data_IF_674515427847
#
_entry.id   IF_674515427847
#
_cell.length_a   1.000
_cell.length_b   1.000
_cell.length_c   1.000
_cell.angle_alpha   90.00
_cell.angle_beta   90.00
_cell.angle_gamma   90.00
#
_symmetry.space_group_name_H-M   'P 1'
#
loop_
_entity.id
_entity.type
_entity.pdbx_description
1 polymer ?
#
# COMPACT_ATOMS: atom_id res chain seq x y z
N UNK A 1 41.62 13.94 -39.64
CA UNK A 1 40.31 14.08 -39.24
C UNK A 1 39.51 12.41 -39.15
N UNK A 2 39.85 12.26 -37.74
CA UNK A 2 39.72 11.22 -37.85
C UNK A 2 37.84 10.70 -36.74
N UNK A 3 37.04 10.27 -37.50
CA UNK A 3 35.76 9.52 -37.03
C UNK A 3 35.70 8.37 -36.06
N UNK A 4 35.79 8.45 -35.68
CA UNK A 4 35.01 7.26 -34.84
C UNK A 4 33.96 6.58 -34.31
N UNK A 5 33.07 5.55 -34.66
CA UNK A 5 31.99 5.38 -34.64
C UNK A 5 32.06 4.38 -32.91
N UNK A 6 30.82 4.36 -32.25
CA UNK A 6 31.36 3.77 -30.92
C UNK A 6 30.93 1.84 -31.58
N UNK A 7 31.77 1.38 -30.49
CA UNK A 7 31.51 -0.02 -29.87
C UNK A 7 30.35 -0.22 -29.12
N UNK A 8 29.12 -1.08 -29.67
CA UNK A 8 27.99 -1.89 -29.07
C UNK A 8 27.21 -2.50 -29.90
N UNK A 9 27.73 -3.90 -30.63
CA UNK A 9 26.75 -4.85 -30.63
C UNK A 9 27.49 -6.38 -31.18
N UNK A 10 28.34 -6.95 -29.90
CA UNK A 10 28.72 -8.09 -30.26
C UNK A 10 28.21 -9.05 -29.17
N UNK A 11 27.26 -10.06 -29.39
CA UNK A 11 26.94 -11.20 -28.96
C UNK A 11 25.19 -11.72 -29.52
N UNK A 12 25.20 -13.02 -30.01
CA UNK A 12 24.22 -13.61 -30.49
C UNK A 12 23.87 -13.92 -31.68
N UNK A 13 25.30 -14.24 -32.73
CA UNK A 13 25.24 -15.37 -33.72
C UNK A 13 26.41 -16.29 -33.44
N UNK A 14 26.25 -17.64 -33.26
CA UNK A 14 27.39 -19.24 -33.79
C UNK A 14 25.82 -19.61 -33.34
N UNK A 15 25.96 -21.05 -34.24
CA UNK A 15 26.49 -21.13 -35.40
C UNK A 15 25.84 -22.41 -35.93
N UNK A 16 25.57 -21.80 -37.27
CA UNK A 16 25.17 -23.25 -38.06
C UNK A 16 26.49 -23.17 -39.14
N UNK A 17 27.09 -24.35 -39.10
CA UNK A 17 27.57 -24.95 -40.05
C UNK A 17 28.03 -26.50 -40.02
N UNK A 18 27.69 -27.37 -40.56
CA UNK A 18 27.56 -28.97 -40.85
C UNK A 18 28.55 -29.45 -41.53
N UNK A 19 28.90 -30.29 -40.94
CA UNK A 19 29.65 -31.70 -42.02
C UNK A 19 30.57 -32.79 -40.61
N UNK A 20 29.60 -34.18 -40.65
CA UNK A 20 29.94 -35.37 -40.84
C UNK A 20 28.74 -36.44 -40.54
N UNK A 21 29.21 -37.43 -41.59
CA UNK A 21 28.44 -38.54 -41.17
C UNK A 21 28.25 -39.28 -40.73
N UNK A 22 27.10 -40.21 -40.12
CA UNK A 22 27.66 -41.21 -39.00
C UNK A 22 26.56 -41.91 -38.75
N UNK A 23 25.57 -42.90 -38.90
CA UNK A 23 24.21 -43.50 -38.58
C UNK A 23 24.29 -43.36 -36.55
N UNK A 24 23.05 -43.33 -36.76
CA UNK A 24 21.97 -43.45 -35.37
C UNK A 24 21.22 -42.96 -34.70
N UNK A 25 19.79 -43.45 -35.11
CA UNK A 25 18.53 -42.86 -34.40
C UNK A 25 18.49 -42.46 -32.87
N UNK A 26 17.89 -41.25 -32.73
CA UNK A 26 17.53 -40.76 -31.93
C UNK A 26 16.91 -39.44 -31.98
N UNK A 27 15.08 -39.21 -32.48
CA UNK A 27 14.81 -37.81 -32.65
C UNK A 27 14.54 -37.47 -31.07
N UNK A 28 15.61 -36.08 -31.26
CA UNK A 28 15.32 -35.77 -29.55
C UNK A 28 14.41 -34.34 -29.55
N UNK A 29 13.03 -34.96 -29.72
CA UNK A 29 11.97 -33.32 -29.35
C UNK A 29 12.48 -33.06 -27.95
N UNK A 30 12.77 -31.63 -28.47
CA UNK A 30 13.64 -30.57 -27.21
C UNK A 30 11.87 -29.98 -26.75
N UNK A 31 11.58 -30.40 -26.25
CA UNK A 31 9.82 -29.88 -25.45
C UNK A 31 10.02 -28.43 -25.63
N UNK A 32 9.87 -27.58 -26.31
CA UNK A 32 9.34 -26.29 -25.39
C UNK A 32 8.92 -26.11 -24.06
N UNK A 33 8.99 -26.06 -23.12
CA UNK A 33 8.09 -25.71 -22.17
C UNK A 33 7.40 -24.96 -22.34
N UNK A 34 6.15 -25.29 -21.90
CA UNK A 34 4.90 -23.95 -21.59
C UNK A 34 5.31 -22.97 -21.30
N UNK A 35 5.52 -21.42 -21.78
CA UNK A 35 5.52 -20.52 -21.33
C UNK A 35 4.09 -20.21 -20.54
N UNK A 36 4.35 -19.93 -19.71
CA UNK A 36 3.06 -19.95 -18.60
C UNK A 36 2.05 -19.01 -19.27
N UNK A 37 0.43 -18.91 -19.49
CA UNK A 37 0.01 -17.95 -20.07
C UNK A 37 0.63 -16.25 -19.40
N UNK A 38 0.34 -15.43 -19.92
CA UNK A 38 0.65 -13.91 -20.39
C UNK A 38 -0.29 -13.51 -19.22
N UNK A 39 -0.75 -13.60 -17.77
CA UNK A 39 -1.68 -12.84 -17.24
C UNK A 39 -1.93 -11.20 -17.60
N UNK A 40 -2.75 -11.01 -18.61
CA UNK A 40 -3.92 -10.33 -18.82
C UNK A 40 -4.18 -9.77 -17.44
N UNK A 41 -3.48 -9.34 -16.87
CA UNK A 41 -4.49 -8.37 -15.94
C UNK A 41 -3.42 -8.26 -14.57
N UNK A 42 -2.28 -7.75 -14.59
CA UNK A 42 -1.28 -8.10 -13.10
C UNK A 42 0.07 -7.14 -14.13
N UNK A 43 0.28 -5.65 -13.73
CA UNK A 43 1.38 -4.87 -13.67
C UNK A 43 1.82 -4.57 -15.07
N UNK A 44 0.70 -4.05 -16.13
CA UNK A 44 0.81 -3.09 -17.03
C UNK A 44 1.23 -1.93 -16.68
N UNK A 45 2.59 -1.27 -16.64
CA UNK A 45 3.18 -0.20 -16.63
C UNK A 45 2.35 1.27 -16.93
N UNK A 46 1.85 0.50 -18.21
CA UNK A 46 0.53 1.50 -19.16
C UNK A 46 -0.39 1.68 -18.65
N UNK A 47 -0.99 0.66 -18.07
CA UNK A 47 -2.96 1.14 -17.78
C UNK A 47 -2.86 1.87 -17.13
N UNK A 48 -4.06 3.36 -17.07
CA UNK A 48 -4.20 4.14 -16.34
C UNK A 48 -5.50 3.53 -15.68
N UNK A 49 -5.36 3.86 -14.03
CA UNK A 49 -6.64 3.66 -13.11
C UNK A 49 -7.49 4.67 -13.40
N UNK A 50 -9.08 4.37 -13.67
CA UNK A 50 -10.14 5.38 -13.36
C UNK A 50 -10.30 6.15 -12.18
N UNK A 51 -9.70 7.22 -11.67
CA UNK A 51 -10.04 8.14 -10.65
C UNK A 51 -11.25 8.49 -10.27
N UNK A 52 -12.27 8.20 -11.57
CA UNK A 52 -13.77 8.66 -10.80
C UNK A 52 -14.43 7.26 -10.39
N UNK A 53 -15.09 7.64 -9.28
CA UNK A 53 -16.01 6.36 -9.03
C UNK A 53 -16.85 6.59 -7.11
N UNK A 54 -17.80 5.43 -7.41
CA UNK A 54 -18.11 5.47 -6.05
C UNK A 54 -17.21 5.11 -4.76
N UNK A 55 -16.24 4.93 -4.83
CA UNK A 55 -14.97 4.59 -4.04
C UNK A 55 -13.87 5.31 -4.56
N UNK A 56 -12.87 6.20 -3.60
CA UNK A 56 -12.09 6.19 -4.06
C UNK A 56 -11.00 4.91 -4.37
N UNK A 57 -10.08 5.40 -5.62
CA UNK A 57 -9.30 4.05 -6.45
C UNK A 57 -7.70 4.10 -5.54
N UNK A 58 -7.13 3.08 -5.21
CA UNK A 58 -6.20 2.88 -4.58
C UNK A 58 -6.30 2.10 -3.11
N UNK A 59 -7.24 1.83 -2.70
CA UNK A 59 -7.84 0.98 -1.87
C UNK A 59 -7.77 -0.78 -2.45
N UNK A 60 -9.42 -1.30 -3.24
CA UNK A 60 -9.65 -2.40 -3.59
C UNK A 60 -8.61 -2.77 -4.75
N UNK A 61 -8.59 -1.62 -5.34
CA UNK A 61 -7.26 -1.56 -6.58
C UNK A 61 -6.18 -2.27 -6.81
N UNK A 62 -6.01 -3.36 -7.67
CA UNK A 62 -4.78 -4.06 -7.64
C UNK A 62 -3.57 -3.53 -7.26
N UNK A 63 -3.37 -3.91 -6.07
CA UNK A 63 -1.65 -3.46 -5.59
C UNK A 63 -0.30 -3.45 -6.22
N UNK A 64 -0.18 -1.68 -6.49
CA UNK A 64 0.74 -1.45 -7.39
C UNK A 64 2.20 -1.67 -6.42
N UNK A 65 3.22 -1.57 -7.48
CA UNK A 65 4.58 -2.49 -6.87
C UNK A 65 4.77 -0.75 -5.83
N UNK A 66 5.08 0.22 -5.87
CA UNK A 66 5.76 1.37 -5.66
C UNK A 66 4.33 2.27 -4.80
N UNK A 67 5.00 3.13 -3.74
CA UNK A 67 4.33 3.45 -3.07
C UNK A 67 4.72 5.11 -2.55
N UNK A 68 4.53 5.98 -2.43
CA UNK A 68 4.79 6.94 -1.48
C UNK A 68 3.81 7.59 -0.78
N UNK A 69 3.33 7.40 0.28
CA UNK A 69 2.59 8.44 1.39
C UNK A 69 3.04 9.26 1.61
N UNK A 70 2.32 10.58 2.23
CA UNK A 70 2.60 11.88 3.40
C UNK A 70 1.56 12.39 3.99
N UNK A 71 1.57 12.15 4.72
CA UNK A 71 1.17 13.01 5.89
C UNK A 71 1.16 14.71 5.43
N UNK A 72 0.12 15.74 5.72
CA UNK A 72 0.29 17.35 5.96
C UNK A 72 -0.28 17.53 6.65
N UNK A 73 0.20 18.68 7.38
CA UNK A 73 -0.37 19.57 8.23
C UNK A 73 -1.08 20.50 7.46
N UNK A 74 -2.39 21.36 7.61
CA UNK A 74 -2.94 22.64 7.05
C UNK A 74 -2.20 24.02 7.79
N UNK A 75 -2.23 24.73 7.00
CA UNK A 75 -1.09 26.22 7.32
C UNK A 75 -2.15 26.87 7.59
N UNK A 76 -3.33 27.01 6.17
CA UNK A 76 -4.55 27.78 6.46
C UNK A 76 -5.01 27.74 7.39
N UNK A 77 -5.89 28.78 7.91
CA UNK A 77 -7.16 28.96 8.93
C UNK A 77 -8.44 29.19 8.41
N UNK A 78 -8.36 29.49 6.81
CA UNK A 78 -9.71 29.68 6.18
C UNK A 78 -9.84 28.38 5.81
N UNK A 79 -11.21 27.92 5.39
CA UNK A 79 -12.32 27.22 5.16
C UNK A 79 -12.52 26.76 3.86
N UNK A 80 -12.74 28.49 2.85
CA UNK A 80 -12.29 28.44 1.72
C UNK A 80 -11.00 28.49 1.42
N UNK A 81 -10.03 28.34 1.90
CA UNK A 81 -8.62 28.01 0.98
C UNK A 81 -8.27 26.64 1.21
N UNK A 82 -8.90 25.64 2.13
CA UNK A 82 -8.65 24.50 2.15
C UNK A 82 -9.61 23.61 0.99
N UNK A 83 -11.10 24.15 0.99
CA UNK A 83 -11.68 24.34 -0.05
C UNK A 83 -11.57 24.55 -1.72
N UNK A 84 -10.57 25.26 -1.92
CA UNK A 84 -10.03 25.95 -2.88
C UNK A 84 -8.51 24.55 -3.40
N UNK A 85 -7.98 24.77 -2.24
CA UNK A 85 -6.62 23.69 -2.33
C UNK A 85 -7.21 22.08 -2.74
N UNK A 86 -8.53 21.10 -1.93
CA UNK A 86 -9.20 20.13 -2.45
C UNK A 86 -9.35 20.54 -3.86
N UNK A 87 -10.22 21.49 -4.57
CA UNK A 87 -10.50 21.13 -5.64
C UNK A 87 -9.47 21.02 -6.84
N UNK A 88 -8.29 22.22 -6.35
CA UNK A 88 -6.96 21.98 -7.20
C UNK A 88 -6.36 20.98 -7.03
N UNK A 89 -6.28 20.07 -6.08
CA UNK A 89 -5.76 18.34 -5.66
C UNK A 89 -6.21 17.87 -6.59
N UNK A 90 -8.07 17.89 -6.58
CA UNK A 90 -8.50 16.86 -7.31
C UNK A 90 -8.61 17.30 -8.92
N UNK A 91 -8.55 17.83 -9.36
CA UNK A 91 -8.10 18.60 -10.49
C UNK A 91 -6.47 18.03 -11.33
N UNK A 92 -5.65 17.75 -10.09
CA UNK A 92 -4.26 17.96 -10.32
C UNK A 92 -4.37 16.36 -10.66
N UNK A 93 -4.69 15.60 -9.49
CA UNK A 93 -4.93 13.96 -9.45
C UNK A 93 -6.16 13.15 -10.71
N UNK A 94 -6.66 14.16 -11.25
CA UNK A 94 -7.57 13.38 -12.57
C UNK A 94 -6.29 13.67 -13.47
N UNK A 95 -5.55 14.02 -13.94
CA UNK A 95 -4.93 14.32 -14.93
C UNK A 95 -3.68 13.47 -14.70
N UNK A 96 -3.03 13.60 -13.50
CA UNK A 96 -1.99 12.37 -13.55
C UNK A 96 -1.89 11.13 -13.56
N UNK A 97 -3.14 10.96 -12.65
CA UNK A 97 -3.55 8.90 -12.69
C UNK A 97 -3.85 8.55 -14.37
N UNK A 98 -4.34 9.93 -15.05
CA UNK A 98 -4.09 10.06 -16.81
C UNK A 98 -3.11 9.68 -17.32
N UNK A 99 -2.01 9.84 -16.90
CA UNK A 99 -0.84 10.18 -17.32
C UNK A 99 -0.03 11.49 -18.05
N UNK A 100 -1.22 12.12 -17.66
CA UNK A 100 -0.91 13.73 -17.85
C UNK A 100 -0.23 14.52 -16.92
N UNK A 101 0.68 15.65 -17.49
CA UNK A 101 1.11 16.86 -16.11
C UNK A 101 0.12 17.07 -15.18
N UNK A 102 0.43 17.60 -14.48
CA UNK A 102 -1.02 18.39 -13.21
C UNK A 102 -1.33 19.41 -13.69
N UNK A 103 -0.83 20.08 -14.52
CA UNK A 103 -1.69 21.24 -15.21
C UNK A 103 -1.00 20.95 -16.97
N UNK A 104 -1.95 21.05 -17.20
CA UNK A 104 -1.94 21.40 -19.04
C UNK A 104 -0.64 22.07 -19.81
N UNK A 105 0.21 21.81 -20.23
CA UNK A 105 1.60 21.65 -20.40
C UNK A 105 1.85 22.70 -19.36
N UNK A 106 2.08 21.94 -18.02
CA UNK A 106 2.36 22.67 -16.82
C UNK A 106 3.74 22.68 -16.87
N UNK A 107 4.78 21.57 -17.45
CA UNK A 107 6.07 21.55 -16.87
C UNK A 107 6.87 22.57 -18.62
N UNK A 108 6.41 22.51 -19.45
CA UNK A 108 7.63 23.15 -20.73
C UNK A 108 6.29 24.35 -21.51
N UNK A 109 5.24 24.61 -21.18
CA UNK A 109 4.33 25.44 -21.92
C UNK A 109 3.89 26.23 -21.85
N UNK A 110 4.31 26.77 -20.56
CA UNK A 110 4.36 28.19 -20.23
C UNK A 110 5.01 29.29 -20.64
N UNK A 111 4.89 30.73 -19.95
CA UNK A 111 6.18 31.56 -19.78
C UNK A 111 7.00 31.02 -19.49
N UNK A 112 8.44 31.58 -19.93
CA UNK A 112 9.99 31.41 -19.75
C UNK A 112 10.27 32.22 -18.49
N UNK A 113 9.47 33.17 -18.25
CA UNK A 113 9.95 33.61 -16.86
C UNK A 113 8.96 33.42 -15.37
N UNK A 114 7.79 32.31 -16.19
CA UNK A 114 7.51 31.93 -14.80
C UNK A 114 7.72 30.56 -14.45
N UNK A 115 7.44 30.31 -13.02
CA UNK A 115 7.78 29.00 -12.74
C UNK A 115 7.23 28.23 -12.81
N UNK A 116 7.11 26.92 -13.65
CA UNK A 116 6.29 25.64 -14.06
C UNK A 116 5.05 25.25 -13.35
N UNK A 117 3.84 24.95 -13.82
CA UNK A 117 3.00 24.42 -12.96
C UNK A 117 2.78 22.81 -12.82
N UNK A 118 3.88 22.16 -13.58
CA UNK A 118 4.20 20.89 -13.36
C UNK A 118 6.01 20.51 -13.21
N UNK A 119 6.24 20.28 -12.38
CA UNK A 119 7.60 19.77 -11.81
C UNK A 119 8.68 19.29 -13.32
N UNK A 120 7.70 18.35 -13.91
CA UNK A 120 8.79 17.90 -15.28
C UNK A 120 9.05 16.25 -15.04
N UNK A 121 9.56 15.83 -14.00
CA UNK A 121 10.32 14.73 -13.54
C UNK A 121 8.92 13.23 -13.91
N UNK A 122 7.88 13.39 -14.68
CA UNK A 122 7.32 12.07 -14.74
C UNK A 122 6.92 12.79 -16.55
N UNK A 123 7.05 13.53 -17.11
CA UNK A 123 7.56 13.89 -18.43
C UNK A 123 7.97 12.37 -19.10
N UNK A 124 7.19 11.35 -20.41
CA UNK A 124 7.77 10.49 -21.24
C UNK A 124 7.81 9.27 -20.10
N UNK A 125 7.07 9.48 -18.81
CA UNK A 125 6.82 8.23 -17.92
C UNK A 125 5.16 7.66 -18.95
N UNK A 126 4.88 6.73 -18.44
CA UNK A 126 3.03 6.22 -18.61
C UNK A 126 2.69 6.34 -17.47
N UNK A 127 0.77 6.28 -17.43
CA UNK A 127 0.49 6.84 -16.09
C UNK A 127 1.01 5.33 -15.21
N UNK A 128 1.37 3.92 -15.59
CA UNK A 128 1.88 3.25 -14.48
C UNK A 128 0.93 2.92 -12.91
N UNK A 129 -0.28 2.76 -13.87
CA UNK A 129 -1.59 2.69 -12.61
C UNK A 129 -1.59 2.93 -11.47
N UNK A 130 -1.35 4.85 -12.17
CA UNK A 130 -1.62 5.61 -10.36
C UNK A 130 -2.53 5.37 -10.21
N UNK A 131 -2.74 5.55 -8.79
CA UNK A 131 -3.67 5.93 -8.40
C UNK A 131 -2.79 7.08 -6.94
N UNK A 132 -4.33 8.01 -6.95
CA UNK A 132 -4.13 8.78 -5.62
C UNK A 132 -5.07 9.14 -4.64
N UNK A 133 -5.11 8.17 -3.09
CA UNK A 133 -6.01 8.37 -2.34
C UNK A 133 -5.87 9.68 -1.41
N UNK A 134 -6.88 10.41 -0.75
CA UNK A 134 -6.77 11.06 0.23
C UNK A 134 -7.68 10.82 1.31
N UNK A 135 -7.10 11.29 2.64
CA UNK A 135 -7.96 10.93 4.02
C UNK A 135 -7.33 11.88 4.64
N UNK A 136 -8.50 12.67 5.59
CA UNK A 136 -8.89 13.59 6.59
C UNK A 136 -8.33 12.95 8.06
N UNK A 137 -7.07 13.22 8.89
CA UNK A 137 -7.27 13.33 10.17
C UNK A 137 -7.71 13.80 11.40
N UNK A 138 -7.97 12.81 12.19
CA UNK A 138 -8.60 13.98 13.41
C UNK A 138 -8.22 15.40 13.43
N UNK A 139 -6.98 15.89 13.85
CA UNK A 139 -6.55 16.75 13.82
C UNK A 139 -7.56 18.15 12.52
N UNK A 140 -7.75 17.63 11.83
CA UNK A 140 -8.30 18.44 10.57
C UNK A 140 -9.68 18.96 11.09
N UNK A 141 -10.20 18.26 12.13
CA UNK A 141 -11.52 17.87 12.46
C UNK A 141 -11.79 19.00 14.01
N UNK A 142 -10.93 19.61 14.07
CA UNK A 142 -10.29 21.15 15.56
C UNK A 142 -11.77 22.15 14.86
N UNK A 143 -11.41 23.14 15.43
CA UNK A 143 -12.45 24.50 15.37
C UNK A 143 -12.26 24.91 14.20
N UNK A 144 -10.96 24.86 13.59
CA UNK A 144 -10.14 25.92 12.13
C UNK A 144 -11.59 26.04 10.98
N UNK A 145 -11.89 24.92 10.44
CA UNK A 145 -13.03 24.94 9.18
C UNK A 145 -14.53 24.94 10.21
N UNK A 146 -14.94 25.16 11.16
CA UNK A 146 -16.19 24.45 11.28
C UNK A 146 -16.39 23.30 11.06
N UNK A 147 -15.53 22.22 11.55
CA UNK A 147 -15.45 20.69 11.11
C UNK A 147 -15.72 19.99 12.09
N UNK A 148 -15.83 20.62 13.51
CA UNK A 148 -15.82 19.96 14.88
C UNK A 148 -16.83 18.68 14.74
N UNK A 149 -18.08 19.38 14.59
CA UNK A 149 -19.37 18.31 14.39
C UNK A 149 -19.12 17.14 13.73
N UNK A 150 -18.91 16.91 12.30
CA UNK A 150 -18.16 16.06 11.48
C UNK A 150 -17.57 15.56 11.73
N UNK A 151 -16.65 15.53 12.68
CA UNK A 151 -15.45 14.23 13.08
C UNK A 151 -16.63 12.86 13.28
N UNK A 152 -16.27 12.19 12.44
CA UNK A 152 -17.16 10.44 12.39
C UNK A 152 -16.41 9.94 14.23
N UNK A 153 -17.19 9.55 14.38
CA UNK A 153 -16.97 9.05 15.93
C UNK A 153 -16.02 7.40 16.21
N UNK A 154 -15.83 7.13 14.87
CA UNK A 154 -15.06 6.11 14.57
C UNK A 154 -13.35 6.08 14.10
N UNK A 155 -13.41 7.76 14.20
CA UNK A 155 -12.41 8.46 13.65
C UNK A 155 -11.69 8.94 15.12
N UNK A 156 -11.34 7.73 15.80
CA UNK A 156 -10.70 8.12 17.31
C UNK A 156 -9.75 8.28 17.14
N UNK A 157 -8.57 9.00 18.22
CA UNK A 157 -7.64 8.58 18.35
C UNK A 157 -7.22 7.28 18.82
N UNK A 158 -5.84 6.69 18.21
CA UNK A 158 -5.85 5.44 17.88
C UNK A 158 -5.19 4.96 19.63
N UNK A 159 -5.46 4.11 20.50
CA UNK A 159 -4.80 3.69 22.01
C UNK A 159 -3.63 3.60 21.36
N UNK A 160 -2.86 3.80 22.96
CA UNK A 160 -1.32 3.06 22.85
C UNK A 160 -1.71 1.41 22.77
N UNK A 161 -0.41 1.17 22.42
CA UNK A 161 -0.13 -0.31 22.26
C UNK A 161 0.65 -0.68 23.06
N UNK A 162 1.05 -1.80 23.64
CA UNK A 162 2.41 -2.23 24.41
C UNK A 162 3.30 -2.46 23.00
N UNK A 163 4.65 -2.23 23.19
CA UNK A 163 5.90 -2.15 22.04
C UNK A 163 5.86 -0.39 21.22
N UNK A 164 4.47 0.38 21.21
CA UNK A 164 5.00 1.49 20.66
C UNK A 164 6.10 2.31 20.87
N UNK A 165 6.56 2.67 20.36
CA UNK A 165 7.66 3.62 20.21
C UNK A 165 7.61 4.47 19.23
N UNK A 166 6.17 5.24 19.21
CA UNK A 166 5.86 6.14 18.13
C UNK A 166 6.64 7.81 18.41
N UNK A 167 7.30 7.43 17.07
CA UNK A 167 7.91 9.34 16.98
C UNK A 167 7.06 10.11 16.24
N UNK A 168 6.53 11.44 16.94
CA UNK A 168 5.30 12.44 17.54
C UNK A 168 5.52 12.60 15.85
N UNK A 169 6.78 12.81 14.66
CA UNK A 169 7.40 13.56 13.83
C UNK A 169 7.05 12.82 13.02
N UNK A 170 6.66 11.41 12.75
CA UNK A 170 6.35 10.30 11.73
C UNK A 170 5.18 10.14 12.32
N UNK A 171 3.91 10.81 12.91
CA UNK A 171 2.41 10.16 13.55
C UNK A 171 1.96 11.57 13.41
N UNK A 172 0.31 10.95 12.85
CA UNK A 172 -0.42 11.92 12.91
C UNK A 172 -0.61 12.32 11.40
N UNK A 173 -1.51 13.79 11.89
CA UNK A 173 -1.40 14.77 10.17
C UNK A 173 -2.60 14.87 9.82
N UNK A 174 -3.12 16.26 9.25
CA UNK A 174 -4.54 16.84 8.98
C UNK A 174 -4.93 16.17 8.14
N UNK A 175 -4.49 16.05 6.86
CA UNK A 175 -4.63 15.14 5.98
C UNK A 175 -3.65 14.00 5.57
N UNK A 176 -3.83 12.83 4.91
CA UNK A 176 -2.97 12.18 4.53
C UNK A 176 -3.26 12.64 3.25
N UNK A 177 -2.16 11.76 2.22
CA UNK A 177 -1.70 11.37 0.73
C UNK A 177 -1.27 9.97 0.28
N UNK A 178 -1.88 9.30 0.00
CA UNK A 178 -1.37 7.54 -0.17
C UNK A 178 -1.69 7.67 -2.49
N UNK A 179 0.06 7.71 -2.93
CA UNK A 179 0.21 7.76 -4.26
C UNK A 179 0.74 6.59 -4.45
N UNK A 180 0.35 5.42 -5.38
CA UNK A 180 0.87 4.41 -5.24
C UNK A 180 0.49 4.33 -6.77
N UNK A 181 2.05 3.63 -7.74
CA UNK A 181 2.53 3.72 -8.76
C UNK A 181 3.16 2.02 -9.29
N UNK A 182 3.13 1.45 -10.11
CA UNK A 182 4.47 0.69 -10.29
C UNK A 182 5.51 0.93 -10.96
N UNK A 183 5.44 2.53 -10.87
CA UNK A 183 7.01 3.03 -11.06
C UNK A 183 6.91 4.67 -9.56
N UNK A 184 8.48 4.34 -9.43
CA UNK A 184 8.25 4.70 -8.22
C UNK A 184 8.43 6.19 -7.94
N UNK A 185 8.69 7.25 -9.62
CA UNK A 185 8.93 8.48 -10.23
C UNK A 185 7.48 8.61 -10.26
N UNK A 186 6.75 8.30 -11.09
CA UNK A 186 5.48 8.67 -10.92
C UNK A 186 4.66 8.78 -9.81
N UNK A 187 4.87 8.08 -8.79
CA UNK A 187 4.30 8.02 -7.43
C UNK A 187 4.76 9.28 -6.70
N UNK A 188 6.11 9.71 -7.01
CA UNK A 188 7.04 10.68 -5.99
C UNK A 188 5.95 12.07 -6.76
N UNK A 189 6.52 12.31 -8.47
CA UNK A 189 5.90 13.29 -9.00
C UNK A 189 4.83 13.64 -8.62
N UNK A 190 3.64 12.80 -8.41
CA UNK A 190 2.24 12.66 -8.00
C UNK A 190 2.16 13.75 -6.66
N UNK A 191 2.75 13.28 -5.88
CA UNK A 191 3.07 13.76 -4.26
C UNK A 191 3.73 15.33 -4.05
N UNK A 192 4.85 15.16 -5.00
CA UNK A 192 5.53 16.71 -5.21
C UNK A 192 5.01 17.49 -6.13
N UNK A 193 4.01 17.34 -7.11
CA UNK A 193 3.03 18.17 -7.57
C UNK A 193 1.97 18.60 -6.57
N UNK A 194 0.93 17.83 -5.97
CA UNK A 194 0.33 18.21 -4.75
C UNK A 194 1.06 19.28 -3.64
N UNK A 195 2.03 18.76 -3.42
CA UNK A 195 3.01 19.65 -2.41
C UNK A 195 2.99 21.05 -2.67
N UNK A 196 3.41 21.00 -4.19
CA UNK A 196 3.77 22.14 -5.02
C UNK A 196 2.35 23.21 -4.89
N UNK A 197 1.32 23.00 -5.27
CA UNK A 197 0.62 23.35 -5.58
C UNK A 197 -0.55 23.71 -3.74
N UNK A 198 -0.02 23.04 -3.28
CA UNK A 198 -0.21 22.98 -1.48
C UNK A 198 0.74 24.45 -0.80
N UNK A 199 1.21 24.68 -1.67
CA UNK A 199 2.59 25.96 -1.06
C UNK A 199 1.49 27.19 0.01
N UNK A 200 1.89 27.27 0.86
CA UNK A 200 1.39 28.76 1.92
C UNK A 200 -0.16 27.77 2.50
N UNK A 201 -0.39 27.12 1.96
CA UNK A 201 -1.82 26.31 2.45
C UNK A 201 -1.49 25.05 3.45
N UNK A 202 -0.35 24.16 3.40
CA UNK A 202 -0.68 23.03 4.02
C UNK A 202 1.32 22.24 3.92
N UNK A 203 1.39 21.94 4.63
CA UNK A 203 3.44 21.46 4.70
C UNK A 203 3.10 20.45 4.67
N UNK A 204 3.74 19.05 4.16
CA UNK A 204 4.87 17.91 4.29
C UNK A 204 5.05 17.85 5.95
N UNK A 205 4.46 17.06 6.87
CA UNK A 205 4.67 16.36 8.22
C UNK A 205 5.86 15.22 8.02
N UNK A 206 5.43 14.78 7.36
CA UNK A 206 6.35 13.14 7.06
C UNK A 206 5.91 12.52 5.73
N UNK A 207 6.76 11.54 5.48
CA UNK A 207 6.49 11.47 4.23
C UNK A 207 6.96 9.66 4.12
N UNK A 208 6.37 8.87 3.58
CA UNK A 208 7.37 7.41 3.57
C UNK A 208 6.75 6.79 2.31
N UNK A 209 8.81 6.69 1.70
CA UNK A 209 8.22 5.60 0.34
C UNK A 209 8.25 4.28 0.55
N UNK A 210 7.70 3.67 0.08
CA UNK A 210 7.30 2.03 0.07
C UNK A 210 8.05 1.86 -1.38
N UNK A 211 8.92 0.29 -1.32
CA UNK A 211 9.71 0.08 -2.87
C UNK A 211 8.68 -1.23 -3.46
N UNK A 212 8.38 -2.03 -2.18
CA UNK A 212 7.67 -3.93 -2.80
C UNK A 212 6.16 -3.04 -1.68
N UNK A 213 5.10 -3.84 -2.74
CA UNK A 213 3.96 -4.18 -2.04
C UNK A 213 3.88 -5.23 -1.05
N UNK A 214 3.62 -5.51 -0.15
CA UNK A 214 3.24 -6.84 0.77
C UNK A 214 1.39 -7.23 1.22
N UNK A 215 1.14 -6.63 0.16
CA UNK A 215 -0.35 -7.33 -0.31
C UNK A 215 -0.75 -7.25 -1.63
N UNK A 216 -1.60 -8.32 -1.81
CA UNK A 216 -2.82 -8.41 -3.36
C UNK A 216 -4.17 -8.35 -2.75
N UNK A 217 -4.80 -7.18 -3.26
CA UNK A 217 -5.88 -6.79 -3.11
C UNK A 217 -7.51 -7.73 -3.84
N UNK A 218 -6.43 -8.22 -5.44
CA UNK A 218 -7.36 -9.08 -6.45
C UNK A 218 -6.88 -10.60 -6.33
N UNK A 219 -7.56 -11.46 -6.61
CA UNK A 219 -7.09 -12.93 -6.84
C UNK A 219 -6.28 -13.17 -7.70
N UNK A 220 -6.13 -12.04 -9.20
CA UNK A 220 -4.95 -12.12 -10.35
C UNK A 220 -3.84 -12.20 -9.70
N UNK A 221 -3.58 -11.43 -8.21
CA UNK A 221 -1.70 -11.59 -8.36
C UNK A 221 -1.73 -12.20 -7.26
N UNK A 222 -0.44 -12.42 -7.51
CA UNK A 222 0.25 -13.26 -7.08
C UNK A 222 0.62 -12.61 -5.68
N UNK A 223 0.79 -13.61 -4.55
CA UNK A 223 0.91 -12.73 -3.08
C UNK A 223 2.90 -12.72 -3.01
N UNK A 224 2.69 -10.98 -3.07
CA UNK A 224 4.30 -10.60 -3.08
C UNK A 224 4.96 -11.28 -1.16
N UNK A 225 6.04 -11.02 -1.29
CA UNK A 225 6.82 -11.03 -0.35
C UNK A 225 7.37 -9.80 0.97
N UNK A 226 7.16 -10.05 2.34
CA UNK A 226 7.84 -8.49 3.23
C UNK A 226 9.11 -9.14 3.12
N UNK A 227 9.92 -7.87 4.51
CA UNK A 227 11.18 -7.74 4.52
C UNK A 227 11.87 -9.13 5.54
N UNK A 228 10.87 -9.51 5.97
CA UNK A 228 10.76 -10.94 6.70
C UNK A 228 10.91 -12.21 5.81
N UNK A 229 10.55 -11.99 4.52
CA UNK A 229 10.44 -13.53 3.38
C UNK A 229 9.54 -14.35 3.28
N UNK A 230 8.59 -13.64 4.05
CA UNK A 230 7.47 -14.39 4.22
C UNK A 230 6.37 -13.54 2.98
N UNK A 231 5.60 -14.58 2.46
CA UNK A 231 4.49 -14.34 1.42
C UNK A 231 3.50 -13.38 2.27
N UNK A 232 2.93 -12.30 2.15
CA UNK A 232 2.15 -11.37 2.47
C UNK A 232 0.84 -10.93 1.67
N UNK A 233 -0.53 -11.42 2.35
CA UNK A 233 -1.36 -10.79 1.28
C UNK A 233 -2.31 -12.19 0.89
N UNK A 234 -1.84 -13.01 1.22
CA UNK A 234 -2.96 -14.18 1.39
C UNK A 234 -4.36 -14.52 1.49
N UNK A 235 -4.48 -14.12 3.10
CA UNK A 235 -5.95 -14.17 3.55
C UNK A 235 -6.06 -12.80 4.06
N UNK A 236 -6.46 -11.88 2.96
CA UNK A 236 -6.71 -10.78 2.97
C UNK A 236 -8.26 -10.76 1.99
N UNK A 237 -8.90 -9.26 2.30
CA UNK A 237 -10.08 -8.72 1.51
C UNK A 237 -9.55 -8.60 0.66
N UNK A 238 -10.39 -9.32 -0.57
CA UNK A 238 -10.48 -9.25 -2.25
C UNK A 238 -11.07 -8.42 -3.21
N UNK A 239 -11.06 -7.80 -4.08
CA UNK A 239 -12.00 -6.88 -4.83
C UNK A 239 -13.05 -7.44 -5.26
N UNK A 240 -13.07 -8.81 -5.38
CA UNK A 240 -14.46 -10.05 -5.71
C UNK A 240 -15.02 -10.03 -4.53
N UNK A 241 -14.82 -9.99 -3.46
CA UNK A 241 -16.09 -9.93 -2.12
C UNK A 241 -16.62 -8.83 -1.71
N UNK A 242 -17.78 -8.65 -2.99
CA UNK A 242 -18.30 -7.78 -2.54
C UNK A 242 -18.84 -7.52 -1.35
N UNK A 243 -19.47 -8.40 -0.39
CA UNK A 243 -20.42 -8.89 0.54
C UNK A 243 -19.41 -8.46 1.27
N UNK A 244 -18.07 -9.14 1.85
CA UNK A 244 -17.07 -8.62 2.79
C UNK A 244 -16.52 -7.41 2.84
N UNK A 245 -16.55 -6.55 1.23
CA UNK A 245 -16.06 -5.10 1.39
C UNK A 245 -17.48 -4.48 2.13
N UNK A 246 -18.17 -4.73 1.67
CA UNK A 246 -19.44 -3.96 2.41
C UNK A 246 -19.59 -4.12 3.68
N UNK A 247 -19.04 -5.48 4.68
CA UNK A 247 -19.39 -5.62 5.69
C UNK A 247 -17.91 -4.83 6.75
N UNK A 248 -16.71 -5.20 5.93
CA UNK A 248 -15.73 -4.73 6.52
C UNK A 248 -14.61 -3.22 6.23
N UNK A 249 -15.02 -2.56 5.21
CA UNK A 249 -13.72 -1.97 4.91
C UNK A 249 -14.72 -0.18 4.27
N UNK A 250 -16.00 -1.10 3.81
CA UNK A 250 -16.88 0.90 3.45
C UNK A 250 -18.16 1.33 4.45
N UNK A 251 -17.98 2.03 4.95
CA UNK A 251 -18.72 3.31 5.48
C UNK A 251 -20.28 3.26 4.94
N UNK A 252 -21.32 2.57 5.55
CA UNK A 252 -22.38 2.51 5.38
C UNK A 252 -23.28 4.03 5.85
N UNK A 253 -24.37 3.65 5.77
CA UNK A 253 -25.39 4.98 5.89
C UNK A 253 -25.75 5.23 7.71
N UNK A 254 -26.03 3.94 8.17
CA UNK A 254 -25.84 3.34 9.54
C UNK A 254 -24.85 3.30 10.47
N UNK A 255 -23.41 4.10 10.06
CA UNK A 255 -21.77 3.46 10.70
C UNK A 255 -21.97 5.24 11.48
N UNK A 256 -22.39 6.18 11.17
CA UNK A 256 -21.86 7.96 11.23
C UNK A 256 -22.34 8.63 9.92
N UNK A 257 -21.47 9.82 10.05
CA UNK A 257 -22.15 11.24 9.12
C UNK A 257 -22.35 10.74 7.72
N UNK A 258 -22.94 11.15 7.00
CA UNK A 258 -23.64 11.20 5.70
C UNK A 258 -22.51 11.13 5.29
N UNK A 259 -21.76 12.23 5.07
CA UNK A 259 -20.67 12.69 3.96
C UNK A 259 -19.51 11.51 3.69
N UNK A 260 -19.57 10.65 5.13
CA UNK A 260 -18.48 9.40 4.90
C UNK A 260 -19.26 7.94 4.27
N UNK A 261 -20.17 8.36 3.91
CA UNK A 261 -20.71 6.96 2.96
C UNK A 261 -20.51 6.69 2.17
N UNK A 262 -19.62 4.97 1.79
CA UNK A 262 -18.95 5.08 0.16
C UNK A 262 -17.48 5.17 0.59
N UNK A 263 -16.97 5.52 2.00
CA UNK A 263 -15.57 6.07 2.46
C UNK A 263 -15.10 5.11 2.91
N UNK A 264 -14.17 5.10 3.57
CA UNK A 264 -13.53 4.18 4.65
C UNK A 264 -12.55 4.47 5.98
N UNK A 265 -11.83 3.89 6.68
CA UNK A 265 -10.98 4.52 7.87
C UNK A 265 -9.86 3.40 7.43
N UNK A 266 -8.44 4.24 7.32
CA UNK A 266 -7.14 4.32 6.86
C UNK A 266 -6.08 3.78 8.17
N UNK A 267 -5.83 3.00 8.30
CA UNK A 267 -5.09 3.13 9.42
C UNK A 267 -3.38 3.23 9.18
N UNK A 268 -2.40 3.99 9.19
CA UNK A 268 -1.05 3.53 8.57
C UNK A 268 -0.05 3.63 10.05
N UNK A 269 0.65 2.08 10.34
CA UNK A 269 1.61 2.05 10.84
C UNK A 269 2.97 1.65 9.87
N UNK A 270 4.42 2.52 10.87
CA UNK A 270 5.10 2.53 9.99
C UNK A 270 6.08 1.65 11.31
N UNK A 271 6.05 0.24 10.84
CA UNK A 271 6.59 -1.05 11.65
C UNK A 271 8.05 -1.23 11.38
N UNK A 272 9.14 -1.00 12.01
CA UNK A 272 10.43 -1.26 11.88
C UNK A 272 10.54 -3.13 12.11
N UNK A 273 11.64 -3.85 11.53
CA UNK A 273 11.49 -5.07 12.05
C UNK A 273 12.86 -5.51 11.85
N UNK A 274 13.31 -5.74 12.87
CA UNK A 274 14.74 -6.10 13.77
C UNK A 274 15.18 -7.52 12.53
N UNK A 275 15.70 -6.96 11.64
CA UNK A 275 15.73 -7.95 10.36
C UNK A 275 17.38 -8.85 11.28
N UNK A 276 18.36 -8.07 11.59
CA UNK A 276 19.54 -8.67 11.94
C UNK A 276 19.35 -9.81 13.64
N UNK A 277 18.64 -9.73 14.39
CA UNK A 277 17.91 -10.92 15.17
C UNK A 277 16.72 -11.93 14.10
N UNK A 278 16.06 -11.21 13.48
CA UNK A 278 15.18 -12.48 12.46
C UNK A 278 16.12 -13.54 11.94
N UNK A 279 16.73 -12.34 11.24
CA UNK A 279 17.58 -13.49 10.08
C UNK A 279 18.64 -14.80 10.89
N UNK A 280 18.67 -14.37 12.17
CA UNK A 280 19.79 -15.34 12.97
C UNK A 280 18.34 -16.49 13.69
N UNK A 281 17.29 -15.86 13.87
CA UNK A 281 16.45 -17.17 14.06
C UNK A 281 15.93 -18.40 13.26
N UNK A 282 15.96 -19.53 13.46
CA UNK A 282 15.65 -20.70 12.94
C UNK A 282 14.59 -20.50 12.19
N UNK A 283 14.09 -21.01 10.76
CA UNK A 283 13.20 -21.39 9.84
C UNK A 283 12.29 -21.92 10.67
N UNK A 284 12.46 -22.74 11.56
CA UNK A 284 10.86 -23.58 12.29
C UNK A 284 10.70 -22.29 13.31
N UNK A 285 11.66 -21.60 14.26
CA UNK A 285 10.77 -20.68 14.46
C UNK A 285 10.25 -19.42 14.52
N UNK A 286 10.55 -18.84 12.93
CA UNK A 286 10.25 -18.04 11.90
C UNK A 286 8.59 -18.87 11.61
N UNK A 287 8.58 -19.85 11.04
CA UNK A 287 7.63 -20.34 10.58
C UNK A 287 6.36 -20.84 11.69
N UNK A 288 6.90 -21.33 12.72
CA UNK A 288 5.76 -21.61 13.89
C UNK A 288 5.68 -19.60 14.71
N UNK A 289 6.56 -18.70 14.89
CA UNK A 289 5.98 -17.13 14.81
C UNK A 289 5.07 -16.73 13.65
N UNK A 290 5.15 -16.86 12.69
CA UNK A 290 4.12 -16.59 11.38
C UNK A 290 2.87 -17.50 11.45
N UNK A 291 3.22 -19.04 11.63
CA UNK A 291 2.12 -19.68 11.46
C UNK A 291 1.87 -20.21 10.15
N UNK A 292 2.78 -19.84 9.52
CA UNK A 292 2.67 -20.33 7.76
C UNK A 292 4.39 -20.50 7.66
N UNK A 293 4.56 -21.94 6.40
CA UNK A 293 5.40 -22.02 6.07
C UNK A 293 6.11 -20.50 5.12
N UNK A 294 7.65 -20.51 5.18
CA UNK A 294 8.13 -19.54 4.17
C UNK A 294 8.35 -19.85 2.89
N UNK A 295 8.06 -21.19 2.47
CA UNK A 295 8.37 -21.52 1.05
C UNK A 295 7.02 -21.15 0.58
N UNK A 296 6.03 -21.94 0.82
CA UNK A 296 4.50 -22.20 0.04
C UNK A 296 3.70 -21.16 0.48
N UNK A 297 3.95 -20.56 1.55
CA UNK A 297 2.83 -19.62 2.20
C UNK A 297 1.97 -20.45 2.74
N UNK A 298 1.68 -21.79 2.54
CA UNK A 298 0.63 -22.53 3.37
C UNK A 298 0.81 -22.49 5.38
N UNK A 299 -0.95 -22.26 5.92
CA UNK A 299 -0.58 -22.47 7.42
C UNK A 299 0.05 -23.66 7.27
N UNK A 300 0.33 -23.75 8.91
CA UNK A 300 1.27 -24.89 9.50
C UNK A 300 -0.07 -25.96 9.67
N UNK A 301 0.18 -26.87 8.90
CA UNK A 301 -0.59 -27.81 8.91
C UNK A 301 -1.56 -28.67 7.66
N UNK A 302 -1.39 -27.29 6.71
CA UNK A 302 -1.55 -26.93 5.39
C UNK A 302 -0.57 -27.76 4.31
N UNK A 303 -0.74 -27.57 3.00
CA UNK A 303 -0.29 -28.01 1.86
C UNK A 303 0.55 -26.35 1.08
N UNK A 304 -1.09 -25.71 0.43
CA UNK A 304 -0.43 -24.87 -0.77
C UNK A 304 -1.06 -23.74 0.35
N UNK A 305 -0.85 -22.93 -0.59
CA UNK A 305 -1.03 -21.33 0.19
C UNK A 305 -2.11 -20.63 0.45
N UNK A 306 -3.18 -21.11 -0.29
CA UNK A 306 -4.62 -20.78 -0.10
C UNK A 306 -5.35 -22.06 0.03
N UNK A 307 -4.70 -23.23 0.64
CA UNK A 307 -5.68 -23.80 1.68
C UNK A 307 -6.79 -23.31 2.76
N UNK A 308 -6.87 -23.44 3.35
CA UNK A 308 -8.16 -23.16 4.54
C UNK A 308 -7.14 -23.30 5.88
N UNK A 309 -7.06 -22.07 6.56
CA UNK A 309 -6.34 -22.43 8.19
C UNK A 309 -6.99 -23.04 8.58
N UNK A 310 -6.68 -24.07 9.43
CA UNK A 310 -7.44 -24.76 10.65
C UNK A 310 -6.40 -24.91 11.95
N UNK A 311 -7.21 -23.97 12.34
CA UNK A 311 -6.84 -23.67 14.18
C UNK A 311 -6.67 -24.58 15.57
N UNK A 312 -7.57 -25.70 14.99
CA UNK A 312 -8.19 -26.88 15.58
C UNK A 312 -7.19 -28.46 15.42
N UNK A 313 -6.56 -27.77 14.41
CA UNK A 313 -5.31 -29.47 14.24
C UNK A 313 -4.12 -29.51 15.44
N UNK A 314 -4.42 -30.55 15.67
CA UNK A 314 -3.50 -30.89 16.69
C UNK A 314 -2.08 -31.49 16.16
N UNK A 315 -0.54 -31.17 16.61
CA UNK A 315 0.11 -31.64 16.58
C UNK A 315 0.94 -32.80 17.94
N UNK A 316 1.91 -33.24 17.67
CA UNK A 316 2.39 -34.02 19.08
C UNK A 316 2.15 -33.40 20.38
N UNK A 317 2.15 -34.24 21.03
CA UNK A 317 1.61 -34.07 22.31
C UNK A 317 -0.11 -32.73 22.55
N UNK A 318 -0.84 -32.92 21.35
CA UNK A 318 -1.93 -32.63 21.88
C UNK A 318 -2.47 -31.23 21.66
N UNK A 319 -0.85 -30.09 21.45
CA UNK A 319 -0.72 -29.28 21.29
C UNK A 319 -1.52 -28.02 19.75
N UNK A 320 -1.69 -27.15 19.39
CA UNK A 320 -2.08 -26.65 17.72
C UNK A 320 -1.13 -26.81 17.11
N UNK A 321 -1.28 -26.92 16.10
CA UNK A 321 -0.10 -26.98 15.45
C UNK A 321 0.23 -25.47 15.11
N UNK A 322 -0.97 -25.06 14.49
CA UNK A 322 -0.71 -23.32 14.64
C UNK A 322 -0.60 -22.88 16.65
N UNK A 323 0.35 -22.30 16.63
CA UNK A 323 0.27 -21.41 18.43
C UNK A 323 0.00 -20.89 18.46
N UNK A 324 -1.23 -20.76 19.85
CA UNK A 324 -2.01 -19.64 20.71
C UNK A 324 -1.55 -18.07 20.32
N UNK A 325 0.12 -18.37 20.32
CA UNK A 325 0.45 -16.91 20.08
C UNK A 325 1.07 -16.48 18.43
N UNK A 326 0.69 -17.52 17.42
CA UNK A 326 1.57 -16.76 16.19
C UNK A 326 0.70 -16.23 15.54
N UNK A 327 1.60 -15.24 14.78
CA UNK A 327 0.58 -14.30 14.32
C UNK A 327 -0.96 -14.57 13.20
N UNK A 328 -0.42 -15.06 12.12
CA UNK A 328 -1.98 -15.55 11.57
C UNK A 328 -3.04 -15.67 12.18
N UNK A 329 -2.25 -16.24 13.72
CA UNK A 329 -4.38 -16.86 14.83
C UNK A 329 -4.45 -15.80 14.84
N UNK A 330 -3.59 -14.99 15.96
CA UNK A 330 -4.04 -14.08 16.51
C UNK A 330 -4.87 -13.00 15.74
N UNK A 331 -4.58 -12.90 14.75
CA UNK A 331 -4.85 -11.63 12.96
C UNK A 331 -5.86 -12.38 12.66
N UNK A 332 -6.51 -13.50 13.09
CA UNK A 332 -7.45 -14.24 12.22
C UNK A 332 -9.02 -13.66 12.74
N UNK A 333 -9.91 -13.63 11.49
CA UNK A 333 -11.28 -13.23 12.25
C UNK A 333 -11.63 -14.48 12.65
N UNK A 334 -11.73 -15.62 12.93
CA UNK A 334 -12.38 -16.65 14.01
C UNK A 334 -11.68 -16.26 15.02
N UNK A 335 -10.55 -15.62 15.70
CA UNK A 335 -10.15 -14.99 16.71
C UNK A 335 -10.73 -13.48 17.30
N UNK A 336 -10.81 -13.17 16.38
CA UNK A 336 -11.37 -11.62 16.10
C UNK A 336 -12.86 -11.55 15.94
N UNK A 337 -13.81 -12.34 16.55
CA UNK A 337 -15.21 -12.73 15.97
C UNK A 337 -15.72 -11.82 14.80
N UNK A 338 -15.03 -12.37 13.93
CA UNK A 338 -15.61 -12.57 12.63
C UNK A 338 -15.01 -10.95 12.20
N UNK A 339 -13.88 -9.91 12.66
CA UNK A 339 -13.22 -8.71 12.11
C UNK A 339 -12.19 -9.10 11.17
N UNK A 340 -12.10 -8.23 10.35
CA UNK A 340 -11.74 -8.24 9.07
C UNK A 340 -11.27 -6.99 8.13
N UNK A 341 -10.05 -6.83 7.92
CA UNK A 341 -9.31 -5.47 7.69
C UNK A 341 -8.79 -5.92 6.05
N UNK A 342 -9.13 -5.02 4.94
CA UNK A 342 -8.10 -4.87 3.95
C UNK A 342 -6.66 -4.15 4.04
N UNK A 343 -5.57 -5.01 4.08
CA UNK A 343 -4.36 -5.10 3.96
C UNK A 343 -3.60 -4.27 2.84
N UNK A 344 -3.02 -3.37 2.78
CA UNK A 344 -2.20 -2.80 1.36
C UNK A 344 -0.87 -2.16 1.90
N UNK A 345 -0.11 -2.90 2.22
CA UNK A 345 1.34 -2.92 3.34
C UNK A 345 2.07 -2.56 1.80
N UNK A 346 3.41 -1.78 2.25
CA UNK A 346 4.28 -1.69 1.72
C UNK A 346 5.54 -1.84 2.57
N UNK A 347 6.77 -2.88 1.86
CA UNK A 347 7.99 -2.49 2.77
C UNK A 347 8.74 -1.18 2.25
N UNK A 348 9.47 -0.95 3.40
CA UNK A 348 10.40 0.03 2.97
C UNK A 348 12.10 0.35 3.41
N UNK A 349 13.04 1.18 3.20
CA UNK A 349 14.05 0.70 4.13
C UNK A 349 14.00 2.23 3.67
N UNK A 350 14.67 2.79 4.86
CA UNK A 350 15.55 3.92 5.03
C UNK A 350 16.39 4.64 5.34
N UNK A 351 17.48 3.49 5.13
CA UNK A 351 19.26 3.40 5.26
C UNK A 351 19.56 2.57 6.78
N UNK A 352 20.18 3.40 7.84
CA UNK A 352 20.36 2.77 9.09
C UNK A 352 20.12 3.45 10.15
N UNK A 353 20.38 2.95 11.20
CA UNK A 353 19.88 3.38 12.32
C UNK A 353 20.77 3.93 13.19
N UNK A 354 22.02 4.18 12.37
CA UNK A 354 23.26 4.86 13.08
C UNK A 354 24.31 4.04 13.92
N UNK A 355 23.70 2.26 14.59
CA UNK A 355 24.17 1.37 14.58
C UNK A 355 24.62 0.61 13.92
N UNK A 356 24.41 0.73 12.54
CA UNK A 356 24.74 -0.42 11.74
C UNK A 356 23.75 -1.36 11.39
N UNK A 357 22.33 -1.02 11.67
CA UNK A 357 21.23 -2.11 11.37
C UNK A 357 20.08 -1.93 10.55
N UNK A 358 19.59 -2.18 9.67
CA UNK A 358 18.98 -1.83 8.63
C UNK A 358 17.74 -0.90 9.45
N UNK A 359 17.56 0.57 8.78
CA UNK A 359 15.84 0.85 9.64
C UNK A 359 15.12 0.75 8.17
N UNK A 360 14.40 -0.60 8.03
CA UNK A 360 13.98 -1.16 7.17
C UNK A 360 12.82 -2.06 8.23
N UNK A 361 11.74 -2.13 6.79
CA UNK A 361 10.31 -3.38 7.59
C UNK A 361 9.32 -2.79 6.70
N UNK A 362 7.97 -2.75 7.40
CA UNK A 362 7.15 -2.80 6.97
C UNK A 362 5.84 -1.25 7.07
N UNK A 363 5.46 -1.01 6.40
CA UNK A 363 5.05 0.40 6.00
C UNK A 363 3.65 -0.07 5.79
N UNK A 364 2.56 -0.39 6.72
CA UNK A 364 1.63 -1.26 7.19
C UNK A 364 0.36 0.23 6.99
N UNK A 365 -0.31 -0.35 5.67
CA UNK A 365 -1.65 0.59 5.81
C UNK A 365 -2.87 -0.76 5.82
N UNK A 366 -3.78 -0.30 6.31
CA UNK A 366 -5.01 -1.05 6.18
C UNK A 366 -6.23 -0.25 6.27
N UNK A 367 -7.45 -0.21 5.48
CA UNK A 367 -8.69 0.18 5.23
C UNK A 367 -9.62 -1.08 6.14
N UNK A 368 -10.53 -0.54 6.58
CA UNK A 368 -11.78 -1.00 7.94
C UNK A 368 -13.14 0.45 7.78
N UNK A 369 -13.96 -0.26 8.50
CA UNK A 369 -15.36 0.38 8.28
C UNK A 369 -15.25 0.51 9.29
N UNK A 370 -14.77 0.06 10.66
CA UNK A 370 -14.60 1.09 11.83
C UNK A 370 -13.73 0.46 12.84
N UNK A 371 -12.32 1.72 12.86
CA UNK A 371 -11.18 1.03 13.20
C UNK A 371 -11.29 0.80 15.52
N UNK A 372 -12.45 0.96 15.85
CA UNK A 372 -12.88 0.35 17.09
C UNK A 372 -13.60 -0.89 17.26
N UNK A 373 -13.44 -1.79 16.10
CA UNK A 373 -14.40 -2.66 15.96
C UNK A 373 -13.45 -3.99 15.18
N UNK A 374 -12.26 -3.06 14.31
CA UNK A 374 -11.52 -3.78 13.71
C UNK A 374 -9.83 -4.50 14.00
N UNK A 375 -9.31 -2.99 13.56
CA UNK A 375 -8.27 -2.35 13.49
C UNK A 375 -7.68 -2.48 14.94
N UNK A 376 -7.88 -1.70 16.26
CA UNK A 376 -7.84 -1.63 17.45
C UNK A 376 -7.67 -3.03 18.23
N UNK A 377 -9.02 -3.93 17.91
CA UNK A 377 -8.54 -5.19 18.80
C UNK A 377 -7.75 -5.90 18.01
N UNK A 378 -7.78 -6.45 17.33
CA UNK A 378 -6.74 -6.66 15.81
C UNK A 378 -5.11 -6.54 16.58
N UNK A 379 -4.76 -5.11 16.88
CA UNK A 379 -3.61 -4.75 17.51
C UNK A 379 -3.52 -5.03 18.64
N UNK A 380 -4.37 -4.85 19.48
CA UNK A 380 -4.30 -5.72 21.11
C UNK A 380 -3.93 -6.92 21.27
N UNK A 381 -4.67 -7.52 20.62
CA UNK A 381 -4.81 -8.84 20.44
C UNK A 381 -2.81 -9.23 20.13
N UNK A 382 -2.30 -8.66 19.12
CA UNK A 382 -1.03 -9.03 18.31
C UNK A 382 -0.02 -8.34 19.63
N UNK A 383 -0.27 -7.14 19.86
CA UNK A 383 0.62 -6.39 20.93
C UNK A 383 1.11 -6.86 22.14
N UNK A 384 0.08 -7.69 22.56
CA UNK A 384 -0.16 -8.74 23.70
C UNK A 384 0.23 -9.80 23.94
N UNK A 385 0.44 -10.54 22.89
CA UNK A 385 0.26 -12.03 22.78
C UNK A 385 1.08 -12.56 21.57
N UNK A 386 1.28 -11.97 20.82
CA UNK A 386 2.12 -12.16 19.47
C UNK A 386 3.73 -11.86 19.32
N UNK A 387 4.34 -13.45 19.34
CA UNK A 387 5.94 -13.44 18.96
C UNK A 387 6.44 -13.07 18.85
N UNK A 388 5.67 -12.28 17.62
CA UNK A 388 6.82 -11.60 16.65
C UNK A 388 7.51 -10.31 16.97
N UNK A 389 6.19 -9.88 18.03
CA UNK A 389 6.20 -8.19 18.73
C UNK A 389 7.63 -8.30 18.73
N UNK A 390 8.92 -9.79 19.80
CA UNK A 390 10.07 -9.43 19.48
C UNK A 390 10.69 -8.96 18.42
N UNK A 391 10.47 -8.89 17.13
CA UNK A 391 10.78 -8.50 16.02
C UNK A 391 10.56 -7.41 15.35
N UNK A 392 9.47 -7.10 16.25
CA UNK A 392 9.12 -5.35 15.65
C UNK A 392 8.87 -4.27 16.40
N UNK A 393 9.04 -3.02 15.80
CA UNK A 393 8.78 -1.97 16.66
C UNK A 393 7.82 -1.01 15.81
N UNK A 394 6.88 0.02 16.55
CA UNK A 394 6.00 0.60 15.55
C UNK A 394 6.63 2.12 16.03
N UNK A 395 7.00 2.32 14.94
CA UNK A 395 7.39 4.15 15.13
C UNK A 395 6.71 5.45 14.41
N UNK A 396 5.32 4.58 14.22
CA UNK A 396 5.33 5.67 13.43
C UNK A 396 3.46 5.33 13.32
N UNK A 397 2.44 6.14 13.18
CA UNK A 397 0.66 6.35 13.14
C UNK A 397 -0.01 7.03 13.00
N UNK A 398 -0.93 7.07 11.97
CA UNK A 398 -1.72 7.51 11.44
C UNK A 398 -3.20 7.19 11.48
N UNK A 399 -4.16 7.80 11.28
CA UNK A 399 -5.51 7.36 11.38
C UNK A 399 -6.58 8.52 10.80
N UNK A 400 -6.60 7.89 9.55
CA UNK A 400 -7.43 9.11 8.67
C UNK A 400 -9.20 8.06 8.14
N UNK A 401 -10.05 9.31 7.87
CA UNK A 401 -11.04 9.13 7.43
C UNK A 401 -11.45 9.45 5.84
N UNK A 402 -11.03 8.13 5.07
CA UNK A 402 -10.76 8.45 3.49
C UNK A 402 -12.40 8.69 2.91
N UNK A 403 -12.46 9.67 2.83
CA UNK A 403 -13.87 10.45 1.82
C UNK A 403 -14.43 9.25 0.43
N UNK A 404 -15.84 9.23 0.27
CA UNK A 404 -16.29 8.45 -1.21
C UNK A 404 -15.53 8.87 -2.15
N UNK A 405 -15.76 8.42 -3.47
CA UNK A 405 -15.28 8.56 -4.41
C UNK A 405 -15.72 9.68 -4.98
N UNK A 406 -14.98 10.32 -5.95
CA UNK A 406 -15.29 11.57 -6.32
C UNK A 406 -16.27 11.21 -8.12
N UNK A 407 -17.35 12.02 -7.79
CA UNK A 407 -18.22 11.38 -8.89
C UNK A 407 -17.55 13.18 -9.80
N UNK A 408 -18.16 12.92 -11.08
CA UNK A 408 -17.99 13.97 -12.23
C UNK A 408 -18.11 15.29 -11.99
N UNK A 409 -17.40 16.71 -11.76
CA UNK A 409 -17.91 17.83 -10.89
C UNK A 409 -17.66 17.69 -9.58
N UNK A 410 -17.18 16.96 -9.06
CA UNK A 410 -17.26 17.03 -7.50
C UNK A 410 -15.76 17.02 -6.99
N UNK A 411 -15.23 16.79 -6.11
CA UNK A 411 -13.70 17.24 -5.44
C UNK A 411 -13.39 16.45 -4.23
N UNK A 412 -12.55 16.33 -4.09
CA UNK A 412 -11.81 15.29 -2.28
C UNK A 412 -12.61 16.43 -1.34
N UNK A 413 -13.80 15.55 -0.64
CA UNK A 413 -14.36 15.74 0.14
C UNK A 413 -15.48 16.59 0.02
N UNK A 414 -16.15 17.14 -1.43
CA UNK A 414 -17.11 17.88 -1.25
C UNK A 414 -18.38 16.89 -0.69
N UNK A 415 -18.25 16.03 -0.27
CA UNK A 415 -20.02 15.59 0.89
C UNK A 415 -19.27 16.07 2.13
N UNK A 416 -18.12 16.78 2.69
CA UNK A 416 -17.39 17.10 3.44
C UNK A 416 -18.29 18.46 4.32
N UNK A 417 -17.62 19.17 2.76
CA UNK A 417 -17.71 20.70 2.80
C UNK A 417 -18.74 21.41 2.26
N UNK A 418 -19.82 20.75 1.62
CA UNK A 418 -21.31 20.95 1.30
C UNK A 418 -22.24 21.49 2.64
#
# INVERSE_FOLDING_TARGET
MSGGLPRRRLLGLAGAGVALAGAGAAVGAVAAAPRPPEVEGASSLTGAVPFHGEHQAGITTAAQDRMHFVAFDVKTTKREELVALLKEWTEAAVRMTAGQEAVDGGAVGGSAEAPPKDTGEALDLPPSALTITIGFGPSLFDGRFGLADRRPAALIDLPRFPGDDLDPNRSGGDLCVQACANDPQVAVHAIRNLARIGFGRVSVRWSQLGFGRTSSTTRAQATPRNMFGFKDGTRNVKAEESDVLRDHVWVSEEDGPDWLVGGTYLVARRIRMHIEIWDRTSLREQEEIVGRKKGTGAALGQVDEFDEMDLHVKGAGGLPVIGVDAHIRLASHEELGGARILRRGYNFTDGSDGLGHLDAGLFFVCFNRDSRTRFVPMQNALASRDKMMEYLEHTGSGHFAVPPGVREGGFWGDTLFR
#
